data_IF_521067319715
#
_entry.id   IF_521067319715
#
_cell.length_a   1.000
_cell.length_b   1.000
_cell.length_c   1.000
_cell.angle_alpha   90.00
_cell.angle_beta   90.00
_cell.angle_gamma   90.00
#
_symmetry.space_group_name_H-M   'P 1'
#
loop_
_entity.id
_entity.type
_entity.pdbx_description
1 polymer ?
#
# COMPACT_ATOMS: atom_id res chain seq x y z
N UNK A 1 9.95 -10.17 9.38
CA UNK A 1 10.07 -8.79 10.48
C UNK A 1 9.17 -8.99 11.92
N UNK A 2 9.74 -9.94 12.53
CA UNK A 2 9.71 -10.65 13.81
C UNK A 2 10.09 -9.71 14.43
N UNK A 3 9.50 -10.25 16.02
CA UNK A 3 10.78 -9.78 16.78
C UNK A 3 12.21 -10.32 17.43
N UNK A 4 12.46 -11.03 16.64
CA UNK A 4 13.95 -11.60 16.80
C UNK A 4 14.86 -10.87 16.95
N UNK A 5 16.02 -10.66 17.44
CA UNK A 5 16.91 -9.29 18.26
C UNK A 5 17.95 -9.95 16.94
N UNK A 6 18.01 -11.01 16.42
CA UNK A 6 19.25 -11.15 15.07
C UNK A 6 18.87 -11.35 13.58
N UNK A 7 17.87 -11.56 13.64
CA UNK A 7 17.23 -11.86 12.69
C UNK A 7 15.89 -10.89 11.84
N UNK A 8 15.24 -10.64 12.98
CA UNK A 8 13.73 -9.77 12.91
C UNK A 8 14.46 -7.90 13.01
N UNK A 9 13.39 -7.28 13.78
CA UNK A 9 13.20 -6.21 14.03
C UNK A 9 13.65 -5.99 15.76
N UNK A 10 13.90 -7.56 16.74
CA UNK A 10 13.41 -7.23 17.88
C UNK A 10 14.24 -6.21 18.70
N UNK A 11 15.53 -5.67 18.19
CA UNK A 11 16.90 -4.74 18.03
C UNK A 11 16.61 -3.38 17.97
N UNK A 12 14.75 -3.28 16.89
CA UNK A 12 14.98 -1.68 16.37
C UNK A 12 14.17 -0.64 17.48
N UNK A 13 14.59 0.56 17.47
CA UNK A 13 13.94 1.60 17.59
C UNK A 13 12.20 1.68 17.08
N UNK A 14 11.73 2.73 17.93
CA UNK A 14 10.21 2.87 16.80
C UNK A 14 10.45 3.69 15.67
N UNK A 15 12.10 4.78 16.33
CA UNK A 15 12.09 5.17 14.95
C UNK A 15 13.07 4.71 13.75
N UNK A 16 13.77 3.69 14.18
CA UNK A 16 14.14 2.71 12.99
C UNK A 16 13.33 1.97 12.06
N UNK A 17 11.59 1.44 13.05
CA UNK A 17 10.55 1.51 12.28
C UNK A 17 10.18 2.30 11.45
N UNK A 18 9.58 3.42 11.97
CA UNK A 18 9.63 4.95 11.14
C UNK A 18 10.23 4.72 9.93
N UNK A 19 11.67 5.05 10.05
CA UNK A 19 12.61 5.15 8.89
C UNK A 19 12.36 3.82 8.13
N UNK A 20 12.27 3.04 8.65
CA UNK A 20 12.61 1.98 7.72
C UNK A 20 11.05 1.75 7.09
N UNK A 21 9.86 1.59 7.32
CA UNK A 21 8.55 2.17 6.82
C UNK A 21 8.08 3.23 5.84
N UNK A 22 8.58 4.63 6.68
CA UNK A 22 8.13 5.63 5.68
C UNK A 22 9.26 6.69 4.85
N UNK A 23 10.38 6.25 5.03
CA UNK A 23 11.68 6.49 4.23
C UNK A 23 12.14 5.36 3.45
N UNK A 24 11.77 4.57 3.54
CA UNK A 24 12.64 3.02 2.91
C UNK A 24 14.33 2.82 3.45
N UNK A 25 14.48 3.00 4.27
CA UNK A 25 16.04 3.10 4.96
C UNK A 25 16.03 2.26 6.02
N UNK A 26 16.71 1.43 6.27
CA UNK A 26 17.32 0.79 7.14
C UNK A 26 18.29 1.29 8.30
N UNK A 27 18.31 0.71 9.51
CA UNK A 27 18.90 1.86 10.75
C UNK A 27 20.95 1.26 10.23
N UNK A 28 20.95 0.47 9.46
CA UNK A 28 22.36 0.82 8.43
C UNK A 28 22.36 1.61 7.39
N UNK A 29 21.37 2.59 7.47
CA UNK A 29 21.52 3.66 6.19
C UNK A 29 21.54 3.28 5.04
N UNK A 30 21.16 1.89 4.92
CA UNK A 30 20.78 0.88 3.05
C UNK A 30 19.30 1.37 2.92
N UNK A 31 19.12 1.55 1.44
CA UNK A 31 17.77 1.73 0.91
C UNK A 31 17.04 0.67 0.55
N UNK A 32 15.75 0.25 0.62
CA UNK A 32 15.14 -0.75 1.14
C UNK A 32 14.70 -0.82 -0.43
N UNK A 33 14.21 -1.83 -1.19
CA UNK A 33 13.38 -1.81 -2.63
C UNK A 33 12.26 -1.68 -2.55
N UNK A 34 11.46 -0.99 -3.22
CA UNK A 34 10.12 -0.56 -3.29
C UNK A 34 9.27 -1.43 -3.44
N UNK A 35 9.58 -2.30 -3.22
CA UNK A 35 8.35 -3.93 -2.91
C UNK A 35 8.18 -3.49 -1.44
N UNK A 36 8.82 -2.63 -0.51
CA UNK A 36 8.63 -1.92 0.83
C UNK A 36 7.51 -1.04 0.57
N UNK A 37 6.09 -0.89 0.37
CA UNK A 37 5.72 0.45 -0.20
C UNK A 37 5.56 1.47 0.50
N UNK A 38 6.92 1.99 0.60
CA UNK A 38 7.19 3.10 1.85
C UNK A 38 6.85 4.47 1.00
N UNK A 39 6.02 5.04 0.01
CA UNK A 39 5.51 5.92 -0.63
C UNK A 39 3.95 5.66 -0.21
N UNK A 40 3.62 4.99 0.22
CA UNK A 40 2.40 5.02 1.10
C UNK A 40 2.07 4.91 2.65
N UNK A 41 3.37 4.50 3.00
CA UNK A 41 3.18 4.23 4.55
C UNK A 41 3.79 5.91 4.64
N UNK A 42 4.98 6.54 4.02
CA UNK A 42 5.23 8.40 4.47
C UNK A 42 4.19 8.78 4.50
N UNK A 43 3.23 8.86 4.14
CA UNK A 43 1.47 9.41 4.62
C UNK A 43 1.17 8.47 6.33
N UNK A 44 1.41 7.79 6.75
CA UNK A 44 1.05 7.16 7.84
C UNK A 44 1.72 8.37 9.19
N UNK A 45 -0.08 8.34 9.66
CA UNK A 45 0.14 9.02 11.16
C UNK A 45 1.06 8.63 11.69
N UNK A 46 2.41 9.65 12.81
CA UNK A 46 2.84 8.62 13.87
C UNK A 46 2.52 7.55 14.53
N UNK A 47 1.29 8.03 15.18
CA UNK A 47 0.72 6.97 16.14
C UNK A 47 0.27 5.75 15.22
N UNK A 48 -0.31 5.76 14.24
CA UNK A 48 -0.35 4.41 13.29
C UNK A 48 0.98 3.97 13.20
N UNK A 49 1.96 4.57 13.20
CA UNK A 49 3.73 4.01 12.92
C UNK A 49 4.03 3.38 14.35
N UNK A 50 3.40 3.86 15.38
CA UNK A 50 3.51 3.56 16.84
C UNK A 50 3.04 2.35 17.00
N UNK A 51 1.83 2.23 16.86
CA UNK A 51 0.63 1.11 16.99
C UNK A 51 1.19 0.30 16.09
N UNK A 52 1.71 0.43 14.73
CA UNK A 52 2.23 -0.47 14.19
C UNK A 52 3.32 -1.70 14.96
N UNK A 53 4.42 -1.07 15.35
CA UNK A 53 5.58 -1.18 16.56
C UNK A 53 5.32 -1.83 17.79
N UNK A 54 4.37 -1.43 18.41
CA UNK A 54 3.88 -1.92 19.31
C UNK A 54 3.32 -3.36 19.12
N UNK A 55 2.58 -3.76 18.09
CA UNK A 55 2.07 -4.84 17.25
C UNK A 55 3.11 -5.63 16.86
N UNK A 56 3.61 -5.06 16.11
CA UNK A 56 5.08 -6.41 15.60
C UNK A 56 6.04 -6.95 16.68
N UNK A 57 6.09 -5.98 17.89
CA UNK A 57 6.75 -6.53 19.05
C UNK A 57 5.93 -7.80 20.03
N UNK A 58 4.73 -7.84 19.42
CA UNK A 58 4.05 -8.89 20.33
C UNK A 58 4.19 -10.08 19.65
N UNK A 59 4.24 -10.27 18.65
CA UNK A 59 4.14 -11.50 17.17
C UNK A 59 5.57 -12.81 17.96
N UNK A 60 5.28 -13.64 17.73
CA UNK A 60 5.85 -14.92 18.00
C UNK A 60 7.58 -14.43 17.07
N UNK A 61 8.61 -14.68 17.91
CA UNK A 61 10.11 -14.39 17.32
C UNK A 61 10.20 -15.70 16.78
N UNK A 62 11.02 -15.62 15.44
CA UNK A 62 11.33 -16.34 14.35
C UNK A 62 12.62 -15.57 13.93
N UNK A 63 13.77 -16.56 14.51
CA UNK A 63 15.38 -16.54 14.11
C UNK A 63 15.11 -17.00 12.64
N UNK A 64 14.72 -17.60 11.73
CA UNK A 64 14.79 -17.66 10.20
C UNK A 64 15.63 -16.77 9.53
N UNK A 65 16.72 -17.19 8.76
CA UNK A 65 17.39 -16.07 8.42
C UNK A 65 16.24 -15.48 6.63
N UNK A 66 16.56 -13.92 6.79
CA UNK A 66 16.07 -14.03 5.60
C UNK A 66 16.88 -13.51 4.24
N UNK A 67 16.01 -14.06 3.25
CA UNK A 67 16.64 -14.46 2.30
C UNK A 67 17.38 -13.32 1.18
N UNK A 68 18.40 -13.43 0.45
CA UNK A 68 19.29 -12.21 -0.51
C UNK A 68 18.43 -12.11 -1.13
N UNK A 69 18.66 -10.81 -1.59
CA UNK A 69 17.94 -10.46 -2.73
C UNK A 69 18.17 -10.49 -3.89
N UNK A 70 18.03 -11.29 -5.19
CA UNK A 70 18.49 -11.57 -6.21
C UNK A 70 18.31 -10.87 -7.49
N UNK A 71 18.58 -9.61 -7.39
CA UNK A 71 18.59 -8.46 -8.03
C UNK A 71 19.71 -8.07 -8.76
N UNK A 72 19.38 -7.85 -10.44
CA UNK A 72 20.81 -7.42 -11.39
C UNK A 72 21.56 -6.13 -11.23
N UNK A 73 22.59 -5.98 -11.35
CA UNK A 73 23.05 -4.64 -11.79
C UNK A 73 22.16 -3.77 -12.72
N UNK A 74 21.94 -2.12 -12.54
CA UNK A 74 22.63 -1.78 -11.44
C UNK A 74 21.97 -1.59 -9.87
N UNK A 75 20.38 -1.96 -10.26
CA UNK A 75 19.42 -2.25 -8.93
C UNK A 75 20.27 -2.73 -7.52
N UNK A 76 21.16 -3.91 -8.00
CA UNK A 76 22.32 -4.63 -6.97
C UNK A 76 22.51 -3.34 -5.50
N UNK A 77 22.78 -2.37 -6.58
CA UNK A 77 24.11 -1.01 -5.51
C UNK A 77 22.95 -0.24 -4.54
N UNK A 78 22.24 -0.58 -3.66
CA UNK A 78 21.50 -0.14 -2.92
C UNK A 78 21.24 1.70 -3.07
N UNK A 79 22.63 2.13 -3.39
CA UNK A 79 22.71 3.67 -3.38
C UNK A 79 21.96 3.99 -5.01
N UNK A 80 21.97 3.04 -6.02
CA UNK A 80 20.90 3.50 -6.71
C UNK A 80 19.73 3.47 -6.44
N UNK A 81 19.20 2.79 -5.58
CA UNK A 81 17.49 2.76 -5.40
C UNK A 81 17.40 4.25 -4.45
N UNK A 82 18.19 4.97 -3.70
CA UNK A 82 18.46 6.00 -3.29
C UNK A 82 18.24 7.43 -4.13
N UNK A 83 18.95 7.20 -5.33
CA UNK A 83 18.58 8.00 -6.47
C UNK A 83 17.59 7.39 -7.02
N UNK A 84 16.87 6.73 -7.46
CA UNK A 84 15.97 6.27 -7.57
C UNK A 84 14.74 6.98 -7.05
N UNK A 85 14.59 6.79 -5.65
CA UNK A 85 13.39 7.17 -4.69
C UNK A 85 13.85 9.03 -5.01
N UNK A 86 14.60 9.64 -5.03
CA UNK A 86 14.58 10.84 -5.04
C UNK A 86 14.25 11.36 -5.96
N UNK A 87 13.95 10.68 -7.13
CA UNK A 87 13.04 11.37 -8.62
C UNK A 87 11.78 10.84 -8.10
N UNK A 88 11.44 9.98 -7.72
CA UNK A 88 9.56 8.92 -8.04
C UNK A 88 9.44 9.39 -6.03
N UNK A 89 9.90 9.66 -5.31
CA UNK A 89 9.23 10.01 -3.77
C UNK A 89 8.74 11.42 -4.10
N UNK A 90 7.15 10.63 -3.54
CA UNK A 90 6.12 12.29 -3.50
C UNK A 90 5.41 11.57 -2.19
N UNK A 91 5.40 12.18 -0.92
CA UNK A 91 4.78 11.99 0.45
C UNK A 91 3.01 12.75 0.28
N UNK A 92 3.00 13.50 -0.80
CA UNK A 92 1.61 14.25 -0.06
C UNK A 92 0.43 12.76 -1.04
N UNK A 93 -0.66 13.20 -0.30
CA UNK A 93 -2.28 12.39 -0.64
C UNK A 93 -2.19 13.09 -2.39
N UNK A 94 -2.47 12.03 -3.04
CA UNK A 94 -2.62 11.70 -4.45
C UNK A 94 -3.95 12.89 -4.87
N UNK A 95 -4.93 12.61 -4.29
CA UNK A 95 -6.37 13.30 -4.37
C UNK A 95 -6.38 14.25 -3.26
N UNK A 96 -6.07 15.74 -3.89
CA UNK A 96 -6.09 17.01 -3.11
C UNK A 96 -8.03 17.40 -3.45
N UNK A 97 -7.59 18.46 -2.61
CA UNK A 97 -9.06 19.47 -2.80
C UNK A 97 -10.19 19.34 -1.42
N UNK A 98 -11.12 19.68 -1.17
CA UNK A 98 -12.17 19.64 -0.12
C UNK A 98 -12.62 18.29 -0.21
N UNK A 99 -12.38 17.65 0.90
CA UNK A 99 -12.72 16.14 1.28
C UNK A 99 -13.88 15.93 2.38
N UNK A 100 -14.72 15.50 2.32
CA UNK A 100 -16.20 15.25 3.70
C UNK A 100 -14.50 14.51 5.13
N UNK A 101 -14.99 14.34 6.04
CA UNK A 101 -14.89 13.49 6.98
C UNK A 101 -14.50 12.39 6.37
N UNK A 102 -15.13 11.47 6.16
CA UNK A 102 -15.78 10.49 5.75
C UNK A 102 -14.70 10.30 3.86
N UNK A 103 -14.30 11.04 2.92
CA UNK A 103 -14.03 11.13 2.04
C UNK A 103 -12.40 10.89 2.43
N UNK A 104 -11.92 12.09 3.33
CA UNK A 104 -10.65 12.31 4.09
C UNK A 104 -10.04 10.69 4.68
N UNK A 105 -11.07 10.30 5.10
CA UNK A 105 -10.93 9.02 6.34
C UNK A 105 -10.35 7.65 5.11
N UNK A 106 -11.69 7.74 4.17
CA UNK A 106 -11.11 6.74 3.09
C UNK A 106 -10.26 6.79 2.32
N UNK A 107 -9.21 8.13 1.87
CA UNK A 107 -8.14 8.47 1.83
C UNK A 107 -6.71 8.14 1.56
N UNK A 108 -6.76 8.33 3.50
CA UNK A 108 -6.16 7.91 4.28
C UNK A 108 -5.74 6.40 4.64
N UNK A 109 -6.73 5.79 4.52
CA UNK A 109 -6.99 4.43 4.16
C UNK A 109 -6.19 3.29 2.81
N UNK A 110 -7.27 4.29 1.88
CA UNK A 110 -6.81 3.74 0.67
C UNK A 110 -5.25 4.45 0.29
N UNK A 111 -4.34 5.28 0.32
CA UNK A 111 -3.29 6.20 0.28
C UNK A 111 -2.46 5.84 1.10
N UNK A 112 -2.49 5.66 2.19
CA UNK A 112 -1.58 5.61 3.10
C UNK A 112 -1.25 3.90 3.89
N UNK A 113 -2.71 3.69 4.61
CA UNK A 113 -2.66 2.10 5.29
C UNK A 113 -2.49 1.38 4.10
N UNK A 114 -3.47 0.99 3.28
CA UNK A 114 -4.30 -0.55 2.54
C UNK A 114 -3.06 -0.17 1.13
N UNK A 115 -2.13 1.08 0.92
CA UNK A 115 -1.61 1.28 -0.38
C UNK A 115 -2.30 0.48 -1.57
N UNK A 116 -3.41 0.91 -1.79
CA UNK A 116 -4.21 0.76 -3.12
C UNK A 116 -3.69 0.47 -4.42
N UNK A 117 -3.43 2.15 -4.18
CA UNK A 117 -2.30 2.67 -5.57
C UNK A 117 -0.87 1.90 -5.99
N UNK A 118 -0.39 0.90 -5.26
CA UNK A 118 0.39 0.18 -5.54
C UNK A 118 0.43 -1.14 -6.82
N UNK A 119 -1.27 -1.47 -6.57
CA UNK A 119 -1.52 -2.75 -7.59
C UNK A 119 -2.10 -2.15 -8.65
N UNK A 120 -3.14 -1.11 -8.30
CA UNK A 120 -4.46 -0.19 -9.27
C UNK A 120 -3.68 0.86 -9.72
N UNK A 121 -2.80 1.66 -9.51
CA UNK A 121 -1.79 2.55 -10.66
C UNK A 121 -0.94 2.06 -11.28
N UNK A 122 -0.81 2.54 -13.00
CA UNK A 122 0.11 2.43 -13.69
C UNK A 122 1.21 2.62 -13.09
N UNK A 123 2.84 2.20 -13.64
CA UNK A 123 3.91 2.92 -13.52
C UNK A 123 4.33 3.35 -14.38
N UNK A 124 4.89 4.39 -14.22
CA UNK A 124 5.93 5.19 -15.57
C UNK A 124 6.85 4.88 -15.53
N UNK A 125 7.83 5.28 -16.77
CA UNK A 125 9.04 4.46 -17.29
C UNK A 125 10.10 4.40 -16.57
N UNK A 126 10.06 5.02 -15.36
CA UNK A 126 11.50 4.64 -14.63
C UNK A 126 10.74 3.45 -13.43
N UNK A 127 9.57 2.89 -13.67
CA UNK A 127 8.95 2.52 -12.80
C UNK A 127 8.21 2.73 -11.07
N UNK A 128 8.08 4.13 -11.48
CA UNK A 128 7.62 4.84 -10.29
C UNK A 128 5.93 4.85 -10.63
N UNK A 129 5.36 4.97 -9.82
CA UNK A 129 3.71 5.38 -10.09
C UNK A 129 3.69 6.40 -10.69
N UNK A 130 2.68 6.07 -11.33
CA UNK A 130 1.98 7.23 -12.63
C UNK A 130 0.79 7.41 -11.87
N UNK A 131 0.75 8.82 -11.28
CA UNK A 131 -0.11 9.44 -10.06
C UNK A 131 -1.26 10.54 -10.74
N UNK A 132 -0.49 10.16 -12.18
CA UNK A 132 -1.46 11.10 -13.09
C UNK A 132 -2.63 10.45 -13.92
N UNK A 133 -2.49 8.52 -13.58
CA UNK A 133 -3.53 7.86 -13.49
C UNK A 133 -4.01 7.17 -12.28
N UNK A 134 -3.89 7.69 -11.47
CA UNK A 134 -4.25 7.13 -9.93
C UNK A 134 -5.61 6.39 -9.91
N UNK A 135 -5.44 5.39 -9.57
CA UNK A 135 -6.54 3.55 -9.54
C UNK A 135 -6.86 3.31 -11.12
N UNK A 136 -6.05 3.43 -12.18
CA UNK A 136 -6.43 3.44 -13.37
C UNK A 136 -6.31 2.36 -14.02
N UNK A 137 -5.95 1.19 -12.79
CA UNK A 137 -5.45 -0.26 -13.26
C UNK A 137 -4.43 -0.23 -14.07
N UNK A 138 -3.61 -1.08 -13.69
CA UNK A 138 -2.26 -1.60 -14.14
C UNK A 138 -2.27 -3.13 -14.61
N UNK A 139 -1.20 -3.35 -15.95
CA UNK A 139 -0.46 -4.62 -16.20
C UNK A 139 -0.37 -5.51 -15.03
N UNK A 140 -0.75 -6.50 -14.62
CA UNK A 140 -0.56 -7.30 -13.73
C UNK A 140 0.64 -8.00 -13.17
N UNK A 141 1.57 -7.67 -12.54
CA UNK A 141 3.16 -8.43 -12.55
C UNK A 141 3.64 -9.42 -12.38
N UNK A 142 2.35 -10.42 -12.26
CA UNK A 142 2.33 -11.80 -12.62
C UNK A 142 2.27 -12.69 -14.20
N UNK A 143 2.12 -11.25 -14.92
CA UNK A 143 2.35 -11.47 -16.48
C UNK A 143 1.08 -11.79 -17.28
N UNK A 144 -0.01 -11.85 -15.88
CA UNK A 144 -1.29 -12.31 -17.07
C UNK A 144 -1.89 -11.74 -16.16
N UNK A 145 -2.88 -11.32 -17.58
CA UNK A 145 -4.52 -10.15 -17.18
C UNK A 145 -3.91 -8.94 -16.62
N UNK A 146 -4.60 -8.11 -16.26
CA UNK A 146 -4.56 -6.51 -15.70
C UNK A 146 -5.66 -6.95 -14.46
N UNK A 147 -4.95 -5.65 -13.56
CA UNK A 147 -5.20 -5.03 -12.33
C UNK A 147 -6.49 -4.07 -12.58
N UNK A 148 -7.59 -4.37 -12.39
CA UNK A 148 -8.83 -3.14 -12.88
C UNK A 148 -8.24 -1.89 -12.67
N UNK A 149 -8.81 -1.02 -13.40
CA UNK A 149 -9.44 0.41 -12.79
C UNK A 149 -10.41 0.44 -11.80
N UNK A 150 -10.13 1.23 -11.06
CA UNK A 150 -11.22 1.31 -10.07
C UNK A 150 -11.58 2.81 -9.49
N UNK A 151 -11.30 3.54 -10.77
CA UNK A 151 -12.22 4.72 -10.68
C UNK A 151 -13.11 4.91 -10.84
N UNK A 152 -13.57 6.05 -10.98
CA UNK A 152 -15.01 6.19 -11.07
C UNK A 152 -15.53 6.31 -12.69
N UNK A 153 -14.76 6.03 -13.59
CA UNK A 153 -14.75 5.70 -15.30
C UNK A 153 -15.17 4.10 -14.95
N UNK A 154 -14.76 3.13 -14.49
CA UNK A 154 -14.76 1.70 -15.01
C UNK A 154 -15.54 1.15 -13.48
N UNK A 155 -15.49 1.76 -12.15
CA UNK A 155 -15.76 1.02 -10.98
C UNK A 155 -17.41 1.86 -11.04
N UNK A 156 -18.56 1.06 -11.25
CA UNK A 156 -19.70 1.54 -11.59
C UNK A 156 -20.48 1.29 -10.51
N UNK A 157 -20.20 0.56 -9.44
CA UNK A 157 -20.51 0.22 -8.05
C UNK A 157 -20.69 1.08 -7.10
N UNK A 158 -22.01 0.76 -6.67
CA UNK A 158 -22.10 1.79 -5.64
C UNK A 158 -21.36 1.76 -4.54
N UNK A 159 -21.78 2.60 -3.53
CA UNK A 159 -20.89 2.38 -2.01
C UNK A 159 -21.27 1.41 -1.57
N UNK A 160 -21.98 0.75 -1.27
CA UNK A 160 -22.58 -0.28 -0.44
C UNK A 160 -22.22 -1.40 -1.53
N UNK A 161 -22.38 -1.47 -2.91
CA UNK A 161 -21.39 -2.45 -2.74
C UNK A 161 -19.74 -2.67 -3.26
N UNK A 162 -19.80 -1.58 -3.05
CA UNK A 162 -18.07 -1.27 -2.44
C UNK A 162 -17.63 -1.89 -1.18
N UNK A 163 -18.83 -1.91 -0.37
CA UNK A 163 -18.53 -1.75 1.21
C UNK A 163 -18.65 -3.67 1.32
N UNK A 164 -19.61 -3.91 0.43
CA UNK A 164 -19.94 -5.31 0.55
C UNK A 164 -19.06 -6.34 -0.30
N UNK A 165 -18.28 -5.67 -1.27
CA UNK A 165 -16.99 -6.42 -2.07
C UNK A 165 -16.16 -6.55 -0.70
N UNK A 166 -15.80 -5.67 -0.35
CA UNK A 166 -14.59 -5.35 0.69
C UNK A 166 -14.83 -6.36 2.09
N UNK A 167 -16.17 -6.72 1.98
CA UNK A 167 -16.76 -7.57 2.95
C UNK A 167 -16.33 -8.79 2.84
N UNK A 168 -17.20 -9.16 1.54
CA UNK A 168 -17.52 -10.34 1.31
C UNK A 168 -16.63 -11.12 0.63
N UNK A 169 -15.75 -10.35 -0.98
CA UNK A 169 -15.13 -10.83 -1.65
C UNK A 169 -16.28 -11.36 -2.69
N UNK A 170 -17.50 -10.93 -2.89
CA UNK A 170 -18.51 -11.05 -3.73
C UNK A 170 -19.07 -10.17 -4.46
N UNK A 171 -18.35 -9.72 -6.12
CA UNK A 171 -18.83 -9.18 -6.82
C UNK A 171 -20.77 -8.60 -6.72
N UNK A 172 -20.96 -7.43 -7.20
CA UNK A 172 -22.32 -7.73 -7.55
C UNK A 172 -23.17 -8.70 -8.41
N UNK A 173 -22.69 -9.23 -9.20
CA UNK A 173 -22.70 -9.95 -10.49
C UNK A 173 -22.76 -11.11 -9.98
N UNK A 174 -22.42 -11.64 -8.54
CA UNK A 174 -22.08 -12.88 -7.95
C UNK A 174 -20.43 -13.44 -8.47
N UNK A 175 -19.94 -12.85 -8.92
CA UNK A 175 -18.53 -13.33 -9.00
C UNK A 175 -18.04 -13.24 -7.83
N UNK A 176 -16.58 -13.54 -7.81
CA UNK A 176 -15.78 -14.21 -6.44
C UNK A 176 -14.50 -13.03 -6.75
N UNK A 177 -13.59 -12.63 -5.59
CA UNK A 177 -12.63 -12.19 -5.96
C UNK A 177 -11.59 -12.96 -6.05
N UNK A 178 -10.43 -12.59 -6.68
CA UNK A 178 -9.01 -13.81 -6.80
C UNK A 178 -7.68 -13.22 -7.05
N UNK A 179 -7.00 -14.00 -7.13
CA UNK A 179 -5.51 -13.68 -7.20
C UNK A 179 -5.28 -12.85 -5.96
N UNK A 180 -4.11 -11.80 -5.87
CA UNK A 180 -4.26 -11.08 -4.59
C UNK A 180 -4.47 -10.20 -3.61
N UNK A 181 -5.88 -9.70 -4.28
CA UNK A 181 -7.00 -9.25 -3.60
C UNK A 181 -7.77 -10.36 -2.46
N UNK A 182 -7.36 -10.98 -2.79
CA UNK A 182 -8.77 -11.91 -1.46
C UNK A 182 -7.80 -11.75 -0.48
N UNK A 183 -6.47 -11.75 -0.10
CA UNK A 183 -5.96 -11.42 1.01
C UNK A 183 -6.18 -10.01 1.57
N UNK A 184 -5.97 -9.02 0.39
CA UNK A 184 -6.73 -7.68 1.01
C UNK A 184 -8.30 -7.39 1.12
N UNK A 185 -9.01 -8.34 0.76
CA UNK A 185 -10.59 -8.67 1.36
C UNK A 185 -10.56 -9.07 2.54
N UNK A 186 -9.77 -10.10 2.53
CA UNK A 186 -9.99 -10.83 4.41
C UNK A 186 -9.37 -9.75 5.40
N UNK A 187 -8.50 -8.81 5.23
CA UNK A 187 -7.88 -7.82 5.85
C UNK A 187 -8.60 -6.85 6.62
N UNK A 188 -9.34 -6.60 5.20
CA UNK A 188 -10.34 -5.20 4.66
C UNK A 188 -11.80 -5.53 5.59
N UNK A 189 -12.33 -6.90 5.34
CA UNK A 189 -13.30 -7.29 6.50
C UNK A 189 -13.35 -7.79 7.96
N UNK A 190 -12.02 -7.14 8.47
CA UNK A 190 -11.46 -7.06 10.11
C UNK A 190 -11.94 -5.84 10.03
N UNK A 191 -11.90 -4.76 9.58
CA UNK A 191 -11.70 -3.48 9.92
C UNK A 191 -13.00 -3.12 10.21
N UNK A 192 -13.69 -1.81 10.92
CA UNK A 192 -15.08 -1.31 10.99
C UNK A 192 -16.20 -1.44 9.53
N UNK A 193 -16.90 -1.07 9.76
CA UNK A 193 -17.92 -1.18 8.83
C UNK A 193 -17.66 0.47 7.98
N UNK A 194 -17.34 1.65 8.66
CA UNK A 194 -17.30 2.65 8.98
C UNK A 194 -15.73 3.02 8.01
N UNK A 195 -14.80 2.12 8.54
CA UNK A 195 -13.81 2.29 7.40
C UNK A 195 -13.92 2.25 5.92
N UNK A 196 -14.46 1.04 6.02
CA UNK A 196 -15.37 0.30 4.76
C UNK A 196 -16.11 1.21 3.72
N UNK A 197 -16.92 1.90 4.38
CA UNK A 197 -17.53 2.82 4.02
C UNK A 197 -16.69 4.25 3.45
N UNK A 198 -15.87 4.86 4.27
CA UNK A 198 -14.62 5.13 4.27
C UNK A 198 -14.34 5.38 2.79
N UNK A 199 -13.85 4.20 2.48
CA UNK A 199 -12.53 3.74 1.14
C UNK A 199 -13.73 3.36 0.32
N UNK A 200 -15.10 3.26 0.36
CA UNK A 200 -16.30 3.39 -0.61
C UNK A 200 -16.44 4.78 -1.28
N UNK A 201 -16.77 6.06 -0.07
CA UNK A 201 -16.95 7.19 -0.53
C UNK A 201 -15.71 7.89 -1.24
N UNK A 202 -14.49 7.49 -1.07
CA UNK A 202 -13.06 7.97 -1.33
C UNK A 202 -13.54 7.40 -2.55
N UNK A 203 -13.23 6.32 -2.90
CA UNK A 203 -12.95 5.74 -4.75
C UNK A 203 -14.04 6.52 -5.35
N UNK A 204 -15.36 7.06 -4.83
CA UNK A 204 -16.31 7.52 -5.70
C UNK A 204 -15.89 9.18 -6.27
N UNK A 205 -15.07 9.58 -5.20
CA UNK A 205 -14.60 11.05 -5.41
C UNK A 205 -13.34 10.77 -5.72
N UNK A 206 -12.21 9.65 -6.28
CA UNK A 206 -10.91 9.99 -6.90
C UNK A 206 -11.43 10.20 -8.39
N UNK A 207 -10.70 11.50 -8.88
CA UNK A 207 -10.92 11.48 -10.09
C UNK A 207 -11.12 10.56 -11.65
N UNK A 208 -12.48 10.46 -12.19
CA UNK A 208 -12.14 9.67 -13.35
C UNK A 208 -11.37 9.76 -14.38
N UNK A 209 -10.66 8.58 -14.30
CA UNK A 209 -9.65 8.26 -15.01
C UNK A 209 -10.03 6.96 -16.62
N UNK A 210 -10.07 7.22 -18.05
CA UNK A 210 -10.53 6.09 -18.72
C UNK A 210 -9.32 5.35 -19.21
#
# INVERSE_FOLDING_TARGET
>A
ITPDPAQGIGGWSLDDLANAVQRGVSPDGAHYYPALPYWSYARMQPQDVADLYAYLQTLPADATPSQPHQIGFPFSIRRVVGGWKFLNRDSDFVVQGDLTEAEARGRYIAEAMAHCGECHTPRNALGGLDTSRWLAGAPNPSGQGRIPNITPAKLTWSEGEIVQYLTSGFTPDFDSVGGHMVHVVENMAKLPESDRAAVAAYLKKVPAVE
#
